data_IF_698953444908
#
_entry.id   IF_698953444908
#
_cell.length_a   1.000
_cell.length_b   1.000
_cell.length_c   1.000
_cell.angle_alpha   90.00
_cell.angle_beta   90.00
_cell.angle_gamma   90.00
#
_symmetry.space_group_name_H-M   'P 1'
#
loop_
_entity.id
_entity.type
_entity.pdbx_description
1 polymer ?
#
# COMPACT_ATOMS: atom_id res chain seq x y z
N UNK A 1 20.18 -9.74 19.69
CA UNK A 1 19.78 -8.14 19.05
C UNK A 1 18.32 -7.99 18.76
N UNK A 2 18.23 -7.10 19.73
CA UNK A 2 16.90 -6.73 20.14
C UNK A 2 15.97 -5.70 18.67
N UNK A 3 14.73 -6.37 18.23
CA UNK A 3 13.85 -5.49 17.72
C UNK A 3 13.29 -4.43 18.53
N UNK A 4 13.71 -3.25 18.45
CA UNK A 4 13.57 -1.38 19.03
C UNK A 4 11.66 -1.41 18.79
N UNK A 5 11.05 -1.68 19.26
CA UNK A 5 9.36 -1.59 19.23
C UNK A 5 9.49 0.56 19.07
N UNK A 6 8.67 1.23 17.90
CA UNK A 6 8.51 2.06 18.15
C UNK A 6 9.44 3.63 18.32
N UNK A 7 9.19 4.44 17.26
CA UNK A 7 10.04 6.12 17.55
C UNK A 7 11.34 6.00 17.15
N UNK A 8 11.37 6.53 16.10
CA UNK A 8 12.86 7.18 15.44
C UNK A 8 13.92 6.75 14.81
N UNK A 9 13.75 5.32 14.36
CA UNK A 9 14.40 4.30 13.35
C UNK A 9 14.24 4.67 12.34
N UNK A 10 14.90 6.01 11.59
CA UNK A 10 14.93 5.73 10.55
C UNK A 10 16.12 4.59 10.16
N UNK A 11 15.24 3.87 9.19
CA UNK A 11 16.03 2.25 8.87
C UNK A 11 17.28 2.67 7.69
N UNK A 12 17.20 3.99 6.98
CA UNK A 12 18.42 4.94 6.39
C UNK A 12 19.61 5.00 7.13
N UNK A 13 19.18 5.62 8.52
CA UNK A 13 20.07 6.06 9.55
C UNK A 13 20.78 4.24 9.97
N UNK A 14 20.26 3.77 10.45
CA UNK A 14 20.57 2.00 10.72
C UNK A 14 21.79 1.14 10.05
N UNK A 15 20.94 1.57 8.18
CA UNK A 15 21.47 0.53 7.66
C UNK A 15 22.92 1.20 7.55
N UNK A 16 23.95 2.53 7.29
CA UNK A 16 24.69 3.23 7.14
C UNK A 16 25.10 3.37 5.66
N UNK A 17 23.86 3.21 4.60
CA UNK A 17 23.88 2.93 3.31
C UNK A 17 23.90 4.50 2.80
N UNK A 18 24.77 4.51 2.03
CA UNK A 18 25.02 6.11 0.81
C UNK A 18 23.55 6.04 0.15
N UNK A 19 23.26 6.89 -0.44
CA UNK A 19 21.92 7.40 -1.02
C UNK A 19 21.55 6.69 -1.98
N UNK A 20 22.84 6.43 -3.03
CA UNK A 20 22.35 5.57 -4.01
C UNK A 20 22.10 3.75 -4.06
N UNK A 21 22.87 3.54 -2.96
CA UNK A 21 22.49 1.96 -2.33
C UNK A 21 21.27 2.20 -1.67
N UNK A 22 20.51 3.00 -1.00
CA UNK A 22 19.36 3.24 -0.64
C UNK A 22 18.25 3.28 -1.52
N UNK A 23 18.60 4.16 -2.53
CA UNK A 23 17.52 4.26 -3.50
C UNK A 23 17.19 3.09 -4.63
N UNK A 24 18.28 2.67 -4.49
CA UNK A 24 18.69 1.49 -5.79
C UNK A 24 18.07 -0.08 -5.11
N UNK A 25 18.26 -0.10 -3.72
CA UNK A 25 17.59 -1.16 -2.87
C UNK A 25 16.03 -1.24 -2.83
N UNK A 26 15.55 0.51 -2.22
CA UNK A 26 14.23 0.72 -2.25
C UNK A 26 13.40 0.79 -3.66
N UNK A 27 14.03 0.96 -4.52
CA UNK A 27 13.41 0.66 -6.03
C UNK A 27 12.73 -0.66 -6.44
N UNK A 28 14.30 -1.46 -6.51
CA UNK A 28 14.16 -3.23 -6.49
C UNK A 28 13.25 -3.68 -5.62
N UNK A 29 13.24 -3.05 -4.27
CA UNK A 29 11.93 -3.95 -3.58
C UNK A 29 11.03 -3.45 -3.61
N UNK A 30 10.70 -2.07 -4.08
CA UNK A 30 9.25 -1.71 -4.59
C UNK A 30 8.41 -2.46 -5.89
N UNK A 31 9.53 -2.60 -6.85
CA UNK A 31 8.96 -3.70 -7.94
C UNK A 31 8.56 -4.95 -7.42
N UNK A 32 9.86 -5.66 -6.76
CA UNK A 32 9.39 -7.15 -6.34
C UNK A 32 8.40 -6.84 -5.54
N UNK A 33 8.31 -6.45 -4.10
CA UNK A 33 6.76 -6.38 -3.52
C UNK A 33 5.45 -6.33 -4.15
N UNK A 34 5.71 -5.66 -5.70
CA UNK A 34 4.42 -5.44 -6.25
C UNK A 34 4.02 -6.03 -7.10
N UNK A 35 4.97 -6.94 -7.56
CA UNK A 35 5.03 -7.99 -9.01
C UNK A 35 4.55 -9.36 -7.98
N UNK A 36 5.00 -9.56 -6.98
CA UNK A 36 5.63 -10.84 -6.30
C UNK A 36 4.57 -10.85 -5.32
N UNK A 37 3.98 -9.75 -4.04
CA UNK A 37 3.81 -9.94 -3.22
C UNK A 37 1.88 -9.56 -3.05
N UNK A 38 1.46 -10.15 -2.32
CA UNK A 38 -0.06 -9.53 -2.12
C UNK A 38 0.13 -8.55 -1.07
N UNK A 39 -0.17 -7.43 -1.49
CA UNK A 39 0.15 -6.12 -1.14
C UNK A 39 -1.39 -5.48 -0.28
N UNK A 40 -2.36 -6.86 -0.35
CA UNK A 40 -3.21 -6.57 0.93
C UNK A 40 -3.24 -7.07 2.21
N UNK A 41 -2.69 -7.67 1.96
CA UNK A 41 -1.89 -8.50 3.49
C UNK A 41 -0.58 -7.74 4.24
N UNK A 42 -0.48 -7.58 5.08
CA UNK A 42 0.68 -7.83 5.74
C UNK A 42 1.68 -8.94 5.61
N UNK A 43 3.56 -8.69 6.25
CA UNK A 43 4.13 -9.75 6.07
C UNK A 43 4.48 -10.46 6.90
N UNK A 44 3.44 -10.77 7.68
CA UNK A 44 3.16 -12.06 8.60
C UNK A 44 2.37 -13.18 7.98
N UNK A 45 1.10 -12.51 6.92
CA UNK A 45 0.66 -13.52 6.32
C UNK A 45 0.75 -13.70 4.82
N UNK A 46 2.08 -13.58 4.26
CA UNK A 46 2.26 -13.99 2.98
C UNK A 46 2.79 -15.07 3.06
N UNK A 47 2.73 -15.85 1.79
CA UNK A 47 3.46 -16.78 1.31
C UNK A 47 4.55 -17.16 1.68
N UNK A 48 5.00 -18.16 2.32
CA UNK A 48 6.50 -18.56 2.72
C UNK A 48 7.51 -18.27 2.13
N UNK A 49 6.59 -19.48 0.17
CA UNK A 49 7.30 -19.55 -0.43
C UNK A 49 7.82 -18.75 -1.41
N UNK A 50 6.28 -17.58 -1.43
CA UNK A 50 6.95 -15.98 -2.27
C UNK A 50 7.55 -15.44 -1.22
N UNK A 51 7.75 -15.49 -0.01
CA UNK A 51 9.11 -14.13 1.11
C UNK A 51 10.17 -14.68 0.80
N UNK A 52 10.65 -16.35 0.54
CA UNK A 52 11.44 -16.89 0.18
C UNK A 52 12.25 -16.94 -1.25
N UNK A 53 11.70 -16.36 -2.46
CA UNK A 53 11.58 -15.96 -3.64
C UNK A 53 11.94 -14.36 -3.78
N UNK A 54 11.25 -13.52 -2.75
CA UNK A 54 11.68 -12.37 -2.52
C UNK A 54 13.74 -11.94 -1.98
N UNK A 55 13.90 -12.77 -1.03
CA UNK A 55 14.48 -13.14 -0.76
C UNK A 55 15.73 -13.10 -1.47
N UNK A 56 16.06 -14.25 -2.24
CA UNK A 56 16.61 -15.01 -3.42
C UNK A 56 17.09 -13.68 -4.30
N UNK A 57 15.66 -13.38 -4.88
CA UNK A 57 15.78 -12.21 -6.11
C UNK A 57 16.77 -10.84 -5.20
N UNK A 58 16.38 -10.30 -4.35
CA UNK A 58 17.10 -9.34 -3.11
C UNK A 58 18.21 -10.24 -3.09
N UNK A 59 18.73 -10.80 -2.80
CA UNK A 59 20.00 -10.91 -2.59
C UNK A 59 21.04 -11.93 -3.74
N UNK A 60 20.10 -11.77 -4.72
CA UNK A 60 20.92 -12.18 -6.00
C UNK A 60 21.50 -10.65 -6.99
N UNK A 61 20.42 -9.60 -6.28
CA UNK A 61 20.58 -8.18 -6.49
C UNK A 61 21.73 -7.66 -5.77
N UNK A 62 21.58 -7.87 -4.61
CA UNK A 62 22.29 -7.24 -3.72
C UNK A 62 23.14 -8.35 -2.81
N UNK A 63 24.00 -8.84 -3.27
CA UNK A 63 24.75 -9.71 -2.27
C UNK A 63 25.83 -9.20 -1.16
N UNK A 64 25.70 -8.01 -0.81
CA UNK A 64 26.21 -7.59 0.34
C UNK A 64 25.14 -7.26 1.56
N UNK A 65 23.51 -7.93 1.11
CA UNK A 65 23.18 -7.96 1.85
C UNK A 65 23.00 -9.59 3.23
N UNK A 66 23.99 -10.38 2.52
CA UNK A 66 24.23 -11.52 3.63
C UNK A 66 24.74 -11.18 4.26
N UNK A 67 25.50 -10.05 4.77
CA UNK A 67 26.34 -9.25 5.87
C UNK A 67 25.19 -9.60 7.11
N UNK A 68 23.64 -9.60 6.73
CA UNK A 68 22.91 -8.75 8.06
C UNK A 68 22.24 -10.31 8.00
N UNK A 69 22.12 -10.53 9.72
CA UNK A 69 20.93 -11.66 10.07
C UNK A 69 19.88 -11.71 10.38
N UNK A 70 19.73 -13.63 9.40
CA UNK A 70 18.08 -13.25 8.93
C UNK A 70 17.52 -12.29 8.11
N UNK A 71 18.46 -11.47 7.34
CA UNK A 71 18.19 -11.15 5.91
C UNK A 71 17.21 -9.75 6.66
N UNK A 72 17.36 -9.35 7.79
CA UNK A 72 16.01 -8.53 8.56
C UNK A 72 15.82 -6.96 7.86
N UNK A 73 17.14 -6.87 7.17
CA UNK A 73 16.44 -5.13 6.16
C UNK A 73 15.96 -5.82 5.20
N UNK A 74 15.95 -6.23 4.38
CA UNK A 74 15.49 -7.45 3.47
C UNK A 74 13.40 -7.05 3.91
N UNK A 75 13.41 -7.86 4.98
CA UNK A 75 11.78 -7.77 5.68
C UNK A 75 11.32 -6.71 5.98
N UNK A 76 12.17 -5.89 6.68
CA UNK A 76 12.23 -4.68 7.21
C UNK A 76 11.47 -4.12 5.92
N UNK A 77 12.34 -3.45 4.98
CA UNK A 77 11.87 -2.86 3.61
C UNK A 77 10.40 -3.42 3.25
N UNK A 78 10.50 -4.28 3.12
CA UNK A 78 9.20 -5.48 2.65
C UNK A 78 7.84 -4.62 3.42
N UNK A 79 8.08 -4.60 4.62
CA UNK A 79 7.26 -4.40 5.73
C UNK A 79 6.58 -3.12 5.29
N UNK A 80 7.73 -2.20 5.33
CA UNK A 80 7.49 -0.75 5.12
C UNK A 80 6.54 -0.82 3.95
N UNK A 81 7.14 -1.20 3.03
CA UNK A 81 6.44 -1.17 1.30
C UNK A 81 4.94 -1.75 1.30
N UNK A 82 4.59 -2.91 1.74
CA UNK A 82 3.59 -3.41 1.96
C UNK A 82 2.49 -2.61 2.90
N UNK A 83 3.23 -2.11 4.29
CA UNK A 83 2.08 -1.29 4.58
C UNK A 83 1.88 0.00 3.81
N UNK A 84 2.73 0.59 3.25
CA UNK A 84 2.58 1.59 2.30
C UNK A 84 1.21 1.65 1.38
N UNK A 85 1.40 0.25 0.68
CA UNK A 85 0.60 0.07 -0.20
C UNK A 85 -0.55 -0.47 -0.03
N UNK A 86 -0.53 -0.96 0.98
CA UNK A 86 -2.10 -1.36 1.82
C UNK A 86 -2.71 0.02 1.77
N UNK A 87 -2.40 1.12 2.57
CA UNK A 87 -2.56 2.08 2.77
C UNK A 87 -3.17 3.25 1.29
N UNK A 88 -2.28 2.94 0.66
CA UNK A 88 -2.55 3.63 -0.66
C UNK A 88 -3.66 2.92 -1.05
N UNK A 89 -3.83 1.61 -1.33
CA UNK A 89 -5.07 1.09 -1.54
C UNK A 89 -6.32 1.31 -1.07
N UNK A 90 -6.54 1.33 0.36
CA UNK A 90 -7.34 1.84 0.88
C UNK A 90 -7.56 3.39 0.67
N UNK A 91 -6.96 4.29 0.71
CA UNK A 91 -7.46 5.94 0.16
C UNK A 91 -8.23 5.39 -1.24
N UNK A 92 -7.81 4.92 -1.87
CA UNK A 92 -8.43 4.98 -3.33
C UNK A 92 -9.44 4.22 -3.16
N UNK A 93 -9.69 3.24 -2.24
CA UNK A 93 -10.63 2.44 -2.58
C UNK A 93 -11.82 3.59 -1.59
N UNK A 94 -11.09 3.92 -0.51
CA UNK A 94 -12.44 5.51 0.29
C UNK A 94 -13.06 6.48 -1.14
N UNK A 95 -11.62 6.80 -1.33
CA UNK A 95 -11.87 8.33 -2.70
C UNK A 95 -13.00 7.79 -3.71
N UNK A 96 -13.09 6.35 -3.93
CA UNK A 96 -14.16 5.73 -5.04
C UNK A 96 -15.16 5.61 -4.82
N UNK A 97 -15.82 5.09 -3.25
CA UNK A 97 -16.87 5.24 -2.26
C UNK A 97 -17.24 6.24 -2.23
N UNK A 98 -16.62 7.49 -1.86
CA UNK A 98 -17.19 8.89 -1.73
C UNK A 98 -17.46 9.44 -2.86
N UNK A 99 -17.28 9.23 -3.89
CA UNK A 99 -17.67 9.98 -5.33
C UNK A 99 -18.45 9.12 -6.09
N UNK A 100 -18.69 7.96 -5.88
CA UNK A 100 -20.11 7.12 -5.70
C UNK A 100 -21.05 7.36 -5.52
N UNK A 101 -20.93 7.63 -3.53
CA UNK A 101 -21.98 8.51 -3.33
C UNK A 101 -22.41 9.97 -3.44
N UNK A 102 -21.39 10.29 -4.02
CA UNK A 102 -21.77 11.64 -4.20
C UNK A 102 -22.58 11.94 -5.65
N UNK A 103 -22.23 11.09 -6.63
CA UNK A 103 -23.08 10.75 -7.99
C UNK A 103 -24.26 10.21 -7.07
N UNK A 104 -24.27 9.36 -6.38
CA UNK A 104 -26.04 8.69 -6.24
C UNK A 104 -26.87 9.68 -5.63
N UNK A 105 -26.14 10.51 -4.77
CA UNK A 105 -26.81 11.43 -3.83
C UNK A 105 -27.22 12.85 -5.17
N UNK A 106 -26.72 13.27 -5.84
CA UNK A 106 -27.10 14.04 -7.12
C UNK A 106 -27.67 12.99 -7.69
N UNK A 107 -28.17 12.13 -8.33
CA UNK A 107 -29.16 11.69 -9.04
C UNK A 107 -30.01 11.35 -7.96
N UNK A 108 -30.14 11.33 -7.15
CA UNK A 108 -31.58 11.08 -5.71
C UNK A 108 -32.23 12.37 -6.18
N UNK A 109 -31.21 13.61 -5.81
CA UNK A 109 -31.74 14.73 -5.58
C UNK A 109 -32.70 15.53 -7.16
N UNK A 110 -31.78 14.76 -8.56
CA UNK A 110 -32.29 15.25 -9.60
C UNK A 110 -33.98 14.46 -9.83
N UNK A 111 -33.74 13.75 -9.29
CA UNK A 111 -35.00 12.43 -9.29
C UNK A 111 -36.20 13.24 -8.46
N UNK A 112 -35.70 13.36 -7.30
CA UNK A 112 -37.04 14.16 -6.30
C UNK A 112 -37.17 15.43 -7.22
N UNK A 113 -36.30 16.23 -7.23
CA UNK A 113 -37.12 17.62 -8.10
C UNK A 113 -37.67 17.01 -9.06
N UNK A 114 -37.31 16.30 -10.51
CA UNK A 114 -38.53 16.01 -11.49
C UNK A 114 -39.94 15.97 -10.49
N UNK A 115 -40.17 14.98 -9.39
CA UNK A 115 -41.23 14.09 -9.33
C UNK A 115 -41.99 15.50 -8.32
N UNK A 116 -41.41 16.31 -8.08
CA UNK A 116 -41.55 17.26 -6.83
C UNK A 116 -42.58 18.81 -8.48
N UNK A 117 -42.14 18.72 -9.81
CA UNK A 117 -42.57 19.31 -10.48
C UNK A 117 -43.57 18.43 -10.95
N UNK A 118 -43.44 17.05 -11.33
CA UNK A 118 -44.89 16.81 -12.16
C UNK A 118 -45.98 16.67 -10.50
N UNK A 119 -45.94 16.50 -9.50
CA UNK A 119 -46.89 17.01 -8.76
C UNK A 119 -47.73 18.04 -8.40
N UNK A 120 -46.81 19.18 -8.84
CA UNK A 120 -47.55 20.80 -8.65
C UNK A 120 -48.39 20.71 -9.98
N UNK A 121 -47.67 20.28 -10.76
CA UNK A 121 -48.37 20.19 -12.69
C UNK A 121 -49.56 19.76 -12.29
N UNK A 122 -49.88 18.27 -11.32
CA UNK A 122 -51.12 17.69 -11.49
C UNK A 122 -52.01 18.44 -10.46
N UNK A 123 -51.71 18.80 -9.38
CA UNK A 123 -52.43 19.46 -8.63
C UNK A 123 -53.02 20.91 -8.86
N UNK A 124 -52.90 20.74 -9.86
CA UNK A 124 -53.18 22.05 -10.40
C UNK A 124 -54.46 22.64 -11.82
N UNK A 125 -55.30 21.07 -11.72
CA UNK A 125 -56.17 20.95 -12.82
C UNK A 125 -57.63 20.05 -11.99
#
# INVERSE_FOLDING_TARGET
MSRSRRGGYNLRSALGWNAQQWSDVQSFIKEIVINNLDISKPLTKQETQKMSAVHQEVLSAFPFLVIYSDLWPIDDLVRARLGYEKKRLQREQTAKLVEESRVQARAAARRAALAAVDLALSTSS
#
